data_IF_323908001116
#
_entry.id   IF_323908001116
#
_cell.length_a   1.000
_cell.length_b   1.000
_cell.length_c   1.000
_cell.angle_alpha   90.00
_cell.angle_beta   90.00
_cell.angle_gamma   90.00
#
_symmetry.space_group_name_H-M   'P 1'
#
loop_
_entity.id
_entity.type
_entity.pdbx_description
1 polymer ?
#
# COMPACT_ATOMS: atom_id res chain seq x y z
N UNK A 1 -3.96 59.66 26.29
CA UNK A 1 -4.01 58.93 24.96
C UNK A 1 -2.60 57.67 24.86
N UNK A 2 -3.42 56.99 25.00
CA UNK A 2 -2.72 55.05 25.01
C UNK A 2 -3.44 54.65 23.55
N UNK A 3 -2.41 54.64 22.64
CA UNK A 3 -2.65 53.72 21.49
C UNK A 3 -2.57 52.07 21.62
N UNK A 4 -3.63 51.74 20.99
CA UNK A 4 -3.65 50.38 20.91
C UNK A 4 -2.63 49.39 20.17
N UNK A 5 -1.82 48.33 20.79
CA UNK A 5 -0.74 47.61 20.11
C UNK A 5 -1.71 46.82 18.80
N UNK A 6 -1.49 46.88 17.98
CA UNK A 6 -1.84 46.22 16.57
C UNK A 6 -0.61 44.97 16.52
N UNK A 7 -1.62 43.93 17.17
CA UNK A 7 -1.22 42.64 16.97
C UNK A 7 -1.61 42.27 15.62
N UNK A 8 -1.31 42.82 14.21
CA UNK A 8 -1.00 42.29 12.93
C UNK A 8 -0.29 41.66 12.47
N UNK A 9 -0.76 40.29 11.92
CA UNK A 9 -0.01 39.57 10.88
C UNK A 9 0.72 38.66 11.21
N UNK A 10 1.57 38.39 12.22
CA UNK A 10 2.44 37.17 12.49
C UNK A 10 1.38 35.75 12.78
N UNK A 11 -0.05 35.87 13.20
CA UNK A 11 -0.28 34.68 13.49
C UNK A 11 -1.21 34.49 12.47
N UNK A 12 -1.36 34.76 11.15
CA UNK A 12 -1.95 34.49 9.73
C UNK A 12 -0.81 34.03 8.62
N UNK A 13 0.53 34.08 9.47
CA UNK A 13 1.88 33.67 8.54
C UNK A 13 1.95 32.39 9.31
N UNK A 14 1.77 32.44 10.39
CA UNK A 14 2.57 31.30 11.11
C UNK A 14 1.27 29.77 10.36
N UNK A 15 -0.63 30.24 10.70
CA UNK A 15 -1.17 29.23 9.80
C UNK A 15 -0.79 29.08 8.79
N UNK A 16 -0.31 30.30 7.70
CA UNK A 16 -0.29 29.73 6.65
C UNK A 16 1.08 28.84 5.99
N UNK A 17 2.08 28.93 6.81
CA UNK A 17 3.52 27.81 6.98
C UNK A 17 2.72 26.63 7.10
N UNK A 18 1.51 26.65 8.36
CA UNK A 18 1.51 25.27 9.07
C UNK A 18 0.79 24.32 8.16
N UNK A 19 -0.10 24.76 7.12
CA UNK A 19 -0.99 24.29 6.11
C UNK A 19 -0.04 24.27 4.99
N UNK A 20 0.63 25.40 4.69
CA UNK A 20 2.06 24.64 3.31
C UNK A 20 2.79 23.41 4.09
N UNK A 21 3.31 22.93 5.09
CA UNK A 21 4.20 22.04 5.42
C UNK A 21 2.71 20.41 5.47
N UNK A 22 2.16 20.78 6.59
CA UNK A 22 0.65 19.64 6.39
C UNK A 22 0.72 19.18 5.02
N UNK A 23 0.16 20.45 3.64
CA UNK A 23 0.50 19.76 2.49
C UNK A 23 1.39 18.87 1.43
N UNK A 24 2.49 19.46 2.07
CA UNK A 24 3.75 19.26 1.79
C UNK A 24 3.76 17.40 2.25
N UNK A 25 3.84 17.41 3.73
CA UNK A 25 3.49 16.11 4.07
C UNK A 25 2.75 15.49 3.26
N UNK A 26 1.39 15.80 2.99
CA UNK A 26 0.30 14.69 2.72
C UNK A 26 0.41 14.24 1.53
N UNK A 27 1.38 15.48 0.21
CA UNK A 27 1.80 15.01 -1.35
C UNK A 27 3.25 13.82 -1.04
N UNK A 28 3.37 14.07 0.06
CA UNK A 28 5.14 13.22 0.32
C UNK A 28 4.29 11.72 0.48
N UNK A 29 3.89 11.56 1.81
CA UNK A 29 2.82 10.61 1.85
C UNK A 29 1.97 9.67 0.84
N UNK A 30 0.86 10.77 0.15
CA UNK A 30 0.64 10.26 -1.01
C UNK A 30 1.10 9.46 -2.13
N UNK A 31 2.50 10.08 -2.27
CA UNK A 31 3.51 9.63 -3.35
C UNK A 31 4.19 8.08 -3.16
N UNK A 32 4.53 8.19 -1.30
CA UNK A 32 4.59 6.75 -1.04
C UNK A 32 3.51 5.79 -1.09
N UNK A 33 2.91 6.01 -0.78
CA UNK A 33 1.10 5.08 -0.52
C UNK A 33 0.95 4.86 -2.26
N UNK A 34 1.30 5.73 -3.41
CA UNK A 34 0.69 5.32 -4.55
C UNK A 34 2.26 4.41 -5.44
N UNK A 35 3.53 4.57 -5.15
CA UNK A 35 4.75 3.45 -5.54
C UNK A 35 4.47 2.05 -4.75
N UNK A 36 4.12 2.15 -3.39
CA UNK A 36 3.70 0.94 -2.57
C UNK A 36 2.74 -0.06 -3.38
N UNK A 37 1.46 0.40 -3.63
CA UNK A 37 0.69 0.00 -3.45
C UNK A 37 0.58 -0.07 -5.06
N UNK A 38 1.67 0.63 -6.15
CA UNK A 38 1.41 0.12 -7.47
C UNK A 38 2.15 -1.34 -7.69
N UNK A 39 3.50 -1.56 -6.45
CA UNK A 39 4.25 -2.48 -6.35
C UNK A 39 3.34 -3.81 -6.02
N UNK A 40 2.59 -3.47 -4.76
CA UNK A 40 1.60 -4.67 -4.54
C UNK A 40 0.83 -4.96 -5.68
N UNK A 41 0.29 -4.45 -6.47
CA UNK A 41 -0.87 -4.67 -7.61
C UNK A 41 -0.01 -6.02 -8.47
N UNK A 42 1.39 -4.84 -8.96
CA UNK A 42 2.26 -5.76 -9.64
C UNK A 42 2.29 -7.29 -9.05
N UNK A 43 2.68 -7.72 -7.60
CA UNK A 43 3.25 -8.95 -7.37
C UNK A 43 1.52 -9.05 -7.43
N UNK A 44 0.51 -8.70 -6.96
CA UNK A 44 -0.92 -9.73 -7.01
C UNK A 44 -1.44 -9.82 -8.34
N UNK A 45 -1.37 -9.05 -9.68
CA UNK A 45 -1.04 -9.79 -11.34
C UNK A 45 -0.12 -10.96 -11.17
N UNK A 46 1.02 -10.95 -10.60
CA UNK A 46 1.72 -11.98 -10.91
C UNK A 46 1.49 -13.24 -10.03
N UNK A 47 0.46 -13.32 -8.87
CA UNK A 47 -0.22 -14.58 -8.10
C UNK A 47 -1.11 -14.67 -9.16
N UNK A 48 -1.99 -13.67 -9.72
CA UNK A 48 -3.27 -13.95 -10.05
C UNK A 48 -2.92 -14.39 -11.64
N UNK A 49 -1.88 -14.52 -11.96
CA UNK A 49 -1.40 -15.23 -13.38
C UNK A 49 -1.15 -16.72 -13.26
N UNK A 50 -0.72 -16.87 -11.79
CA UNK A 50 -0.27 -18.40 -11.48
C UNK A 50 -1.34 -19.28 -11.60
N UNK A 51 -2.52 -18.76 -11.14
CA UNK A 51 -3.82 -19.37 -11.11
C UNK A 51 -5.39 -19.40 -11.85
N UNK A 52 -4.61 -17.98 -12.88
CA UNK A 52 -5.85 -18.04 -13.92
C UNK A 52 -5.70 -19.09 -15.04
N UNK A 53 -7.15 -19.31 -14.97
CA UNK A 53 -7.45 -21.01 -15.88
C UNK A 53 -7.20 -20.16 -17.43
N UNK A 54 -6.16 -21.14 -18.31
CA UNK A 54 -6.03 -20.22 -19.88
C UNK A 54 -6.98 -20.89 -20.98
N UNK A 55 -8.58 -21.98 -20.67
CA UNK A 55 -8.69 -22.38 -21.49
C UNK A 55 -10.00 -20.95 -21.58
N UNK A 56 -10.45 -21.44 -22.82
CA UNK A 56 -11.78 -20.14 -23.02
C UNK A 56 -13.12 -20.54 -22.26
N UNK A 57 -13.52 -19.55 -21.61
CA UNK A 57 -14.75 -20.09 -20.88
C UNK A 57 -15.76 -20.75 -21.17
N UNK A 58 -15.98 -21.10 -22.53
CA UNK A 58 -17.03 -22.02 -23.38
C UNK A 58 -16.30 -23.89 -22.71
N UNK A 59 -14.86 -23.78 -22.75
CA UNK A 59 -14.16 -25.17 -22.68
C UNK A 59 -14.43 -25.20 -21.22
N UNK A 60 -14.39 -24.22 -20.26
CA UNK A 60 -14.83 -24.56 -18.58
C UNK A 60 -15.70 -25.12 -18.46
N UNK A 61 -16.74 -24.54 -18.97
CA UNK A 61 -18.17 -24.42 -19.19
C UNK A 61 -18.44 -26.29 -19.21
N UNK A 62 -17.83 -26.42 -20.32
CA UNK A 62 -17.89 -28.00 -20.94
C UNK A 62 -17.34 -29.28 -19.80
N UNK A 63 -16.42 -28.60 -18.97
CA UNK A 63 -16.31 -29.62 -17.98
C UNK A 63 -14.77 -30.10 -18.88
N UNK A 64 -13.91 -30.07 -19.75
CA UNK A 64 -12.73 -30.32 -20.16
C UNK A 64 -11.65 -30.71 -19.00
N UNK A 65 -11.31 -31.61 -19.10
CA UNK A 65 -9.93 -32.29 -17.55
C UNK A 65 -9.21 -31.58 -17.91
N UNK A 66 -9.19 -30.64 -16.00
CA UNK A 66 -7.56 -30.26 -16.00
C UNK A 66 -7.27 -30.86 -15.90
N UNK A 67 -5.63 -30.29 -16.62
CA UNK A 67 -4.51 -30.95 -15.85
C UNK A 67 -4.53 -30.81 -14.38
N UNK A 68 -4.78 -31.49 -13.37
CA UNK A 68 -4.53 -31.12 -12.17
C UNK A 68 -3.21 -30.84 -11.39
N UNK A 69 -3.26 -29.72 -10.60
CA UNK A 69 -2.55 -29.15 -9.80
C UNK A 69 -1.05 -28.87 -10.81
N UNK A 70 -0.92 -28.14 -11.84
CA UNK A 70 -0.35 -27.58 -12.66
C UNK A 70 -0.29 -25.89 -12.35
N UNK A 71 0.52 -24.94 -11.66
CA UNK A 71 0.22 -23.82 -11.75
C UNK A 71 0.71 -23.57 -12.76
N UNK A 72 0.08 -22.47 -13.42
CA UNK A 72 0.47 -21.91 -15.12
C UNK A 72 1.78 -21.55 -15.28
N UNK A 73 2.85 -21.14 -14.16
CA UNK A 73 4.42 -19.91 -14.08
C UNK A 73 5.05 -20.39 -13.24
N UNK A 74 5.02 -21.43 -11.79
CA UNK A 74 5.47 -21.45 -11.38
C UNK A 74 5.36 -22.90 -10.17
N UNK A 75 6.75 -22.89 -9.03
CA UNK A 75 6.20 -23.85 -8.47
C UNK A 75 5.33 -22.82 -7.00
N UNK A 76 4.80 -23.97 -6.19
CA UNK A 76 4.22 -23.44 -5.06
C UNK A 76 4.65 -22.61 -3.56
N UNK A 77 6.02 -22.86 -3.77
CA UNK A 77 6.57 -22.06 -2.99
C UNK A 77 7.21 -20.53 -3.08
N UNK A 78 7.15 -20.29 -5.23
CA UNK A 78 7.64 -19.20 -5.43
C UNK A 78 5.93 -18.14 -5.12
N UNK A 79 4.73 -19.20 -5.32
CA UNK A 79 3.60 -18.30 -4.97
C UNK A 79 3.39 -17.97 -3.15
N UNK A 80 3.67 -18.90 -2.33
CA UNK A 80 3.86 -18.33 -1.18
C UNK A 80 4.79 -17.02 -0.65
N UNK A 81 5.75 -17.18 -1.62
CA UNK A 81 6.85 -15.99 -1.34
C UNK A 81 5.90 -14.66 -1.32
N UNK A 82 5.38 -15.01 -3.12
CA UNK A 82 4.99 -13.41 -3.06
C UNK A 82 3.92 -13.29 -2.80
N UNK A 83 2.72 -13.98 -2.09
CA UNK A 83 1.98 -13.96 -1.11
C UNK A 83 2.21 -13.30 0.20
N UNK A 84 3.43 -13.69 0.71
CA UNK A 84 4.12 -12.80 1.76
C UNK A 84 4.10 -11.64 1.51
N UNK A 85 5.11 -11.26 0.37
CA UNK A 85 5.66 -10.27 -0.16
C UNK A 85 4.57 -9.14 -0.09
N UNK A 86 3.30 -9.62 -0.98
CA UNK A 86 2.30 -8.94 -1.25
C UNK A 86 1.46 -8.38 0.77
N UNK A 87 1.00 -9.41 0.97
CA UNK A 87 1.04 -9.34 3.17
C UNK A 87 1.78 -8.14 3.73
N UNK A 88 3.11 -8.15 3.12
CA UNK A 88 3.52 -6.97 3.72
C UNK A 88 3.84 -5.59 2.82
N UNK A 89 3.36 -5.59 1.88
CA UNK A 89 2.70 -3.93 1.58
C UNK A 89 2.04 -4.08 1.68
N UNK A 90 0.82 -4.50 1.73
CA UNK A 90 -0.53 -3.89 2.26
C UNK A 90 -0.63 -3.41 3.71
N UNK A 91 0.12 -4.59 4.99
CA UNK A 91 0.53 -4.20 6.06
C UNK A 91 1.13 -2.53 6.13
N UNK A 92 2.42 -2.69 5.56
CA UNK A 92 2.96 -1.36 5.23
C UNK A 92 2.21 -0.45 5.62
N UNK A 93 1.25 0.23 4.12
CA UNK A 93 0.02 0.65 3.77
C UNK A 93 -0.64 0.82 4.47
N UNK A 94 -1.23 0.15 5.08
CA UNK A 94 -2.04 -0.09 6.21
C UNK A 94 -1.34 0.98 7.36
N UNK A 95 -0.28 0.95 7.86
CA UNK A 95 0.41 1.35 8.97
C UNK A 95 0.66 2.78 8.54
N UNK A 96 0.78 2.77 7.31
CA UNK A 96 1.54 4.18 6.66
C UNK A 96 0.41 5.06 7.01
N UNK A 97 -1.37 4.51 6.22
CA UNK A 97 -2.42 5.43 6.91
C UNK A 97 -2.75 5.52 7.84
N UNK A 98 -2.99 4.79 8.64
CA UNK A 98 -2.69 5.06 10.31
C UNK A 98 -1.89 5.79 10.97
N UNK A 99 -0.66 6.28 10.48
CA UNK A 99 -0.09 6.82 11.41
C UNK A 99 0.76 6.02 12.02
N UNK A 100 0.81 5.13 12.15
CA UNK A 100 1.42 4.27 13.15
C UNK A 100 2.99 3.60 12.98
N UNK A 101 3.43 3.85 11.74
CA UNK A 101 4.91 3.85 11.46
C UNK A 101 6.10 4.39 12.36
N UNK A 102 6.70 3.76 12.69
CA UNK A 102 7.40 3.63 14.06
C UNK A 102 7.39 3.57 15.56
N UNK A 103 6.20 2.87 15.55
CA UNK A 103 5.40 2.88 17.15
C UNK A 103 6.58 1.69 17.72
N UNK A 104 6.86 1.35 18.36
CA UNK A 104 7.80 0.32 18.90
C UNK A 104 7.56 -0.95 19.21
N UNK A 105 6.03 -0.75 19.63
CA UNK A 105 5.17 -2.32 19.77
C UNK A 105 5.84 -3.10 19.01
N UNK A 106 6.32 -3.17 17.84
CA UNK A 106 6.20 -4.28 16.98
C UNK A 106 8.25 -4.94 17.45
N UNK A 107 8.49 -4.52 18.14
CA UNK A 107 9.81 -5.27 18.65
C UNK A 107 9.78 -6.24 19.14
N UNK A 108 8.43 -6.10 20.06
CA UNK A 108 8.48 -7.46 21.21
C UNK A 108 8.12 -8.56 20.82
N UNK A 109 7.42 -8.92 19.36
CA UNK A 109 6.47 -10.24 19.12
C UNK A 109 7.53 -10.53 17.87
N UNK A 110 9.04 -10.58 17.83
CA UNK A 110 10.06 -11.63 17.32
C UNK A 110 11.09 -11.84 18.07
N UNK A 111 11.10 -11.72 19.52
CA UNK A 111 11.94 -12.94 20.15
C UNK A 111 11.68 -13.86 20.79
#
# INVERSE_FOLDING_TARGET
MSDPVHCGNGCLDHEKWEIGRNAARLRHFRGVAAVVMSDALRVWEEVWDSFRDLRDPDAILEGGSEPLGRLNCGDWDSVRDKLHLLGHYIHYTKRLCEGTLGDPEEKERKE
#
